data_IF_811695977269
#
_entry.id   IF_811695977269
#
_cell.length_a   1.000
_cell.length_b   1.000
_cell.length_c   1.000
_cell.angle_alpha   90.00
_cell.angle_beta   90.00
_cell.angle_gamma   90.00
#
_symmetry.space_group_name_H-M   'P 1'
#
loop_
_entity.id
_entity.type
_entity.pdbx_description
1 polymer ?
#
# COMPACT_ATOMS: atom_id res chain seq x y z
N UNK A 1 -6.09 -17.86 12.20
CA UNK A 1 -6.37 -16.95 11.70
C UNK A 1 -5.62 -15.53 11.43
N UNK A 2 -5.66 -15.29 9.84
CA UNK A 2 -4.39 -15.19 9.55
C UNK A 2 -5.77 -13.52 8.32
N UNK A 3 -5.20 -12.46 8.81
CA UNK A 3 -5.46 -11.48 7.88
C UNK A 3 -5.02 -11.30 6.44
N UNK A 4 -5.49 -10.82 5.30
CA UNK A 4 -5.57 -10.72 4.29
C UNK A 4 -4.25 -9.97 3.47
N UNK A 5 -3.16 -9.56 4.17
CA UNK A 5 -2.48 -8.08 3.78
C UNK A 5 -1.19 -8.81 2.87
N UNK A 6 -2.04 -8.81 1.68
CA UNK A 6 -1.45 -9.21 0.29
C UNK A 6 -0.54 -8.56 0.13
N UNK A 7 0.18 -6.93 0.54
CA UNK A 7 1.03 -6.18 -0.01
C UNK A 7 2.74 -6.64 0.94
N UNK A 8 2.49 -7.40 1.66
CA UNK A 8 3.71 -8.44 2.39
C UNK A 8 4.47 -9.80 1.78
N UNK A 9 3.24 -9.79 0.92
CA UNK A 9 3.67 -10.76 -0.52
C UNK A 9 4.32 -10.27 -1.63
N UNK A 10 4.29 -8.95 -1.91
CA UNK A 10 5.40 -8.66 -3.21
C UNK A 10 6.56 -8.49 -2.62
N UNK A 11 7.03 -8.86 -4.04
CA UNK A 11 8.40 -9.46 -3.95
C UNK A 11 9.36 -8.08 -4.02
N UNK A 12 9.12 -6.63 -4.01
CA UNK A 12 9.85 -5.88 -3.77
C UNK A 12 9.69 -5.19 -2.32
N UNK A 13 8.35 -4.90 -1.80
CA UNK A 13 8.35 -5.05 -0.53
C UNK A 13 8.93 -5.68 0.30
N UNK A 14 9.28 -7.09 0.24
CA UNK A 14 9.82 -7.96 0.92
C UNK A 14 11.44 -7.22 1.06
N UNK A 15 12.39 -7.17 -0.33
CA UNK A 15 13.14 -6.85 -0.86
C UNK A 15 13.41 -5.29 -0.16
N UNK A 16 12.73 -4.46 -0.30
CA UNK A 16 13.06 -3.25 0.96
C UNK A 16 12.97 -3.31 2.03
N UNK A 17 12.29 -4.46 2.51
CA UNK A 17 12.08 -4.59 4.02
C UNK A 17 13.73 -5.28 4.59
N UNK A 18 13.91 -6.53 3.58
CA UNK A 18 15.32 -6.68 3.69
C UNK A 18 16.70 -5.96 3.54
N UNK A 19 16.69 -5.49 2.80
CA UNK A 19 16.99 -3.86 2.67
C UNK A 19 17.60 -3.15 3.87
N UNK A 20 16.78 -2.63 4.42
CA UNK A 20 16.38 -1.76 5.63
C UNK A 20 17.00 -2.59 6.82
N UNK A 21 16.67 -3.92 6.56
CA UNK A 21 16.80 -4.50 8.08
C UNK A 21 18.02 -4.51 8.09
N UNK A 22 19.29 -4.97 6.49
CA UNK A 22 20.53 -4.68 6.26
C UNK A 22 21.45 -3.45 6.75
N UNK A 23 20.51 -2.15 7.13
CA UNK A 23 21.19 -1.31 7.47
C UNK A 23 21.76 -0.18 5.88
N UNK A 24 20.65 -0.94 4.86
CA UNK A 24 21.39 -0.11 3.52
C UNK A 24 21.12 0.94 3.88
N UNK A 25 19.98 1.99 3.85
CA UNK A 25 19.34 3.29 3.76
C UNK A 25 19.67 4.05 5.65
N UNK A 26 20.51 3.17 6.30
CA UNK A 26 20.68 3.47 7.74
C UNK A 26 19.60 3.70 8.43
N UNK A 27 19.69 4.14 9.72
CA UNK A 27 18.48 4.23 10.75
C UNK A 27 17.30 5.14 10.14
N UNK A 28 15.98 4.41 10.26
CA UNK A 28 15.06 5.33 9.37
C UNK A 28 14.13 6.50 10.22
N UNK A 29 14.33 7.32 9.52
CA UNK A 29 13.75 8.64 10.82
C UNK A 29 12.39 8.99 10.09
N UNK A 30 12.11 8.61 9.08
CA UNK A 30 10.57 9.57 8.36
C UNK A 30 9.87 8.40 7.62
N UNK A 31 8.78 7.35 8.04
CA UNK A 31 8.31 7.03 7.24
C UNK A 31 6.98 7.94 5.97
N UNK A 32 6.57 7.20 4.92
CA UNK A 32 5.76 8.38 4.51
C UNK A 32 4.78 7.87 3.47
N UNK A 33 3.54 8.06 3.73
CA UNK A 33 2.57 7.33 2.52
C UNK A 33 1.39 7.98 1.94
N UNK A 34 1.30 7.78 0.63
CA UNK A 34 0.18 8.35 0.24
C UNK A 34 -0.88 7.30 -0.75
N UNK A 35 -2.12 7.51 -0.26
CA UNK A 35 -2.84 6.56 -1.22
C UNK A 35 -4.42 7.52 -1.74
N UNK A 36 -3.83 8.51 -2.83
CA UNK A 36 -5.04 9.76 -3.32
C UNK A 36 -5.31 9.62 -4.88
N UNK A 37 -6.74 9.94 -5.26
CA UNK A 37 -6.85 10.26 -6.60
C UNK A 37 -8.26 10.92 -6.19
N UNK A 38 -9.20 11.11 -7.39
CA UNK A 38 -9.77 11.52 -7.39
C UNK A 38 -11.46 10.48 -7.54
N UNK A 39 -12.33 10.86 -7.01
CA UNK A 39 -13.70 10.13 -7.43
C UNK A 39 -14.73 10.98 -7.77
N UNK A 40 -15.04 10.34 -8.95
CA UNK A 40 -15.91 10.86 -10.07
C UNK A 40 -17.65 10.66 -9.28
N UNK A 41 -18.52 11.96 -9.55
CA UNK A 41 -20.15 11.46 -9.11
C UNK A 41 -20.71 10.42 -9.54
N UNK A 42 -20.17 9.98 -11.06
CA UNK A 42 -20.71 9.11 -11.70
C UNK A 42 -21.24 7.65 -11.50
N UNK A 43 -21.22 7.23 -10.37
CA UNK A 43 -21.31 6.24 -9.63
C UNK A 43 -20.32 4.80 -9.78
N UNK A 44 -19.30 5.42 -10.26
CA UNK A 44 -18.39 4.64 -10.43
C UNK A 44 -17.48 3.69 -9.50
N UNK A 45 -17.76 4.23 -8.41
CA UNK A 45 -17.51 3.66 -7.09
C UNK A 45 -18.70 2.92 -6.53
N UNK A 46 -18.27 1.78 -5.82
CA UNK A 46 -19.61 1.06 -5.45
C UNK A 46 -20.01 1.82 -3.96
N UNK A 47 -21.31 1.73 -3.74
CA UNK A 47 -22.01 2.70 -2.85
C UNK A 47 -21.74 2.38 -1.75
N UNK A 48 -21.56 1.11 -1.36
CA UNK A 48 -20.86 0.55 0.04
C UNK A 48 -19.33 1.49 0.85
N UNK A 49 -18.63 1.38 -0.53
CA UNK A 49 -17.23 2.72 -0.31
C UNK A 49 -17.78 3.93 0.22
N UNK A 50 -18.84 4.46 0.15
CA UNK A 50 -19.47 5.75 -0.04
C UNK A 50 -20.01 5.91 1.48
N UNK A 51 -20.25 4.82 2.28
CA UNK A 51 -20.60 5.02 3.21
C UNK A 51 -19.97 4.16 4.65
N UNK A 52 -19.23 4.90 5.81
CA UNK A 52 -18.45 4.93 6.34
C UNK A 52 -18.91 3.81 7.06
N UNK A 53 -20.33 3.61 7.75
CA UNK A 53 -21.11 2.63 8.39
C UNK A 53 -21.00 1.18 7.84
N UNK A 54 -20.41 1.02 6.46
CA UNK A 54 -20.65 -0.14 5.68
C UNK A 54 -18.82 -0.35 5.27
N UNK A 55 -18.57 1.02 5.28
CA UNK A 55 -16.87 0.75 4.69
C UNK A 55 -16.19 0.56 5.98
N UNK A 56 -16.37 0.90 6.99
CA UNK A 56 -15.65 1.45 8.48
C UNK A 56 -14.80 2.60 8.36
N UNK A 57 -14.88 3.06 6.99
CA UNK A 57 -14.16 4.26 7.05
C UNK A 57 -13.03 4.30 6.40
N UNK A 58 -12.74 5.50 5.44
CA UNK A 58 -11.37 5.15 4.37
C UNK A 58 -10.14 4.34 4.84
N UNK A 59 -10.10 4.60 5.87
CA UNK A 59 -8.68 3.95 6.42
C UNK A 59 -8.91 2.53 6.71
N UNK A 60 -9.87 1.93 7.03
CA UNK A 60 -10.50 0.63 6.98
C UNK A 60 -9.87 -0.11 5.52
N UNK A 61 -10.64 0.44 4.58
CA UNK A 61 -10.72 -0.05 3.30
C UNK A 61 -9.74 0.24 2.53
N UNK A 62 -8.34 0.83 3.05
CA UNK A 62 -7.19 1.39 2.76
C UNK A 62 -5.53 1.43 3.79
N UNK A 63 -6.60 0.29 4.12
CA UNK A 63 -5.29 0.15 5.59
C UNK A 63 -3.49 -0.22 4.71
N UNK A 64 -3.56 -0.68 3.40
CA UNK A 64 -2.39 -1.37 2.77
C UNK A 64 -0.99 -0.71 2.86
N UNK A 65 -1.05 0.86 3.19
CA UNK A 65 0.31 1.52 3.21
C UNK A 65 0.20 1.79 4.71
N UNK A 66 -0.42 1.84 5.45
CA UNK A 66 -0.06 1.60 6.94
C UNK A 66 0.39 0.51 7.45
N UNK A 67 -0.12 -0.58 7.05
CA UNK A 67 0.41 -2.06 7.28
C UNK A 67 1.79 -2.15 6.76
N UNK A 68 2.47 -1.80 5.54
CA UNK A 68 3.77 -1.71 4.97
C UNK A 68 4.53 -0.98 5.73
N UNK A 69 4.25 0.49 6.37
CA UNK A 69 4.36 1.37 7.47
C UNK A 69 5.39 0.43 8.83
N UNK A 70 3.82 -0.22 8.73
CA UNK A 70 3.98 -1.36 10.44
C UNK A 70 5.27 -2.68 10.12
N UNK A 71 5.45 -3.00 8.72
CA UNK A 71 6.17 -4.52 8.31
C UNK A 71 7.76 -3.48 8.51
N UNK A 72 7.68 -2.64 8.51
CA UNK A 72 9.38 -1.91 8.71
C UNK A 72 10.09 -0.95 9.59
N UNK A 73 8.76 -0.59 10.64
CA UNK A 73 9.04 0.89 11.38
C UNK A 73 8.35 -0.31 12.50
N UNK A 74 7.75 -1.43 12.96
CA UNK A 74 7.06 -1.83 13.87
C UNK A 74 6.07 -1.11 14.46
N UNK A 75 5.13 -1.53 15.52
CA UNK A 75 3.61 -0.64 15.80
C UNK A 75 4.04 0.69 16.36
N UNK A 76 2.89 1.89 15.83
CA UNK A 76 3.03 3.06 15.95
C UNK A 76 2.79 3.09 17.73
N UNK A 77 3.54 3.95 18.80
CA UNK A 77 3.29 4.05 19.77
C UNK A 77 1.64 5.17 20.27
N UNK A 78 2.11 6.85 19.14
CA UNK A 78 0.75 7.53 18.69
C UNK A 78 0.80 7.38 17.23
N UNK A 79 -0.79 7.60 17.46
CA UNK A 79 -1.41 8.41 16.16
C UNK A 79 -2.21 9.44 16.73
N UNK A 80 -1.44 10.77 15.40
CA UNK A 80 -3.22 11.48 15.15
C UNK A 80 -3.22 11.82 13.72
N UNK A 81 -5.32 11.89 13.63
CA UNK A 81 -5.24 12.01 12.82
C UNK A 81 -6.67 12.99 12.33
N UNK A 82 -6.61 14.20 11.38
CA UNK A 82 -7.49 14.64 10.49
C UNK A 82 -7.61 14.88 9.30
N UNK A 83 -9.36 14.87 9.29
CA UNK A 83 -9.81 14.47 8.01
C UNK A 83 -11.17 15.09 7.87
N UNK A 84 -11.76 14.98 6.71
CA UNK A 84 -12.82 15.78 7.05
C UNK A 84 -13.87 15.76 5.22
N UNK A 85 -15.12 16.17 4.55
CA UNK A 85 -15.10 15.70 3.45
C UNK A 85 -14.84 17.21 3.05
N UNK A 86 -13.95 17.24 2.09
CA UNK A 86 -13.91 19.21 1.58
C UNK A 86 -13.83 19.21 0.32
N UNK A 87 -13.81 18.06 -0.89
CA UNK A 87 -14.04 18.53 -2.33
C UNK A 87 -15.61 18.02 -2.46
N UNK A 88 -16.07 16.80 -2.17
CA UNK A 88 -17.58 16.53 -1.89
C UNK A 88 -18.35 16.39 -0.75
N UNK A 89 -18.86 18.34 -0.81
CA UNK A 89 -19.48 18.24 0.25
C UNK A 89 -20.69 17.90 -0.01
N UNK A 90 -21.24 17.93 -1.46
CA UNK A 90 -22.62 18.10 -1.77
C UNK A 90 -23.19 16.66 -2.57
N UNK A 91 -22.32 15.75 -1.95
CA UNK A 91 -22.51 14.36 -1.89
C UNK A 91 -23.34 13.54 -0.88
N UNK A 92 -24.09 12.97 -0.99
CA UNK A 92 -24.83 12.00 -0.30
C UNK A 92 -24.01 10.67 0.56
N UNK A 93 -22.94 11.21 0.47
CA UNK A 93 -21.56 10.10 0.77
C UNK A 93 -21.04 10.89 2.25
N UNK A 94 -21.17 9.84 3.71
CA UNK A 94 -20.55 10.55 4.82
C UNK A 94 -19.52 10.02 4.84
N UNK A 95 -18.62 9.30 3.90
CA UNK A 95 -16.67 9.67 3.64
C UNK A 95 -15.82 10.25 3.73
N UNK A 96 -15.19 10.70 4.42
CA UNK A 96 -14.00 11.74 4.31
C UNK A 96 -13.12 11.28 2.79
N UNK A 97 -13.47 12.42 2.38
CA UNK A 97 -12.36 12.49 0.86
C UNK A 97 -10.86 13.27 0.87
N UNK A 98 -10.69 13.65 2.17
CA UNK A 98 -9.25 14.22 2.54
C UNK A 98 -8.93 13.79 3.96
N UNK A 99 -7.76 12.83 4.09
CA UNK A 99 -7.35 12.34 5.67
C UNK A 99 -6.18 11.76 5.41
N UNK A 100 -5.51 12.67 6.90
CA UNK A 100 -3.99 12.68 7.16
C UNK A 100 -3.50 12.24 8.80
N UNK A 101 -2.96 11.36 8.58
CA UNK A 101 -2.04 10.90 9.65
C UNK A 101 -0.84 11.05 10.04
N UNK A 102 -0.89 11.76 11.33
CA UNK A 102 1.10 11.34 12.11
C UNK A 102 1.04 10.45 12.40
N UNK A 103 1.92 9.59 12.78
CA UNK A 103 2.21 8.49 13.76
C UNK A 103 3.71 8.77 14.16
N UNK A 104 3.98 8.29 15.40
CA UNK A 104 5.21 8.16 16.45
C UNK A 104 5.73 6.75 16.26
N UNK A 105 7.15 6.56 16.53
CA UNK A 105 7.49 5.15 16.66
C UNK A 105 8.57 5.08 17.83
N UNK A 106 8.74 4.09 18.28
CA UNK A 106 9.59 3.92 19.19
C UNK A 106 10.98 4.22 18.54
N UNK A 107 11.79 4.47 19.48
CA UNK A 107 13.01 5.50 19.06
C UNK A 107 12.99 7.24 18.11
N UNK A 108 12.00 7.22 18.37
CA UNK A 108 11.18 9.41 17.80
C UNK A 108 11.51 9.06 16.64
N UNK A 109 10.83 7.82 15.58
CA UNK A 109 11.12 8.22 13.83
C UNK A 109 9.31 8.43 14.30
N UNK A 110 9.37 9.10 13.01
CA UNK A 110 7.86 9.46 12.74
C UNK A 110 7.47 9.10 11.31
N UNK A 111 6.28 8.89 11.05
CA UNK A 111 5.49 8.70 10.03
C UNK A 111 3.91 9.70 9.35
N UNK A 112 4.15 10.21 8.25
CA UNK A 112 2.79 11.09 7.72
C UNK A 112 2.05 9.54 6.53
N UNK A 113 0.91 9.84 6.78
CA UNK A 113 0.05 9.02 5.74
C UNK A 113 -0.59 10.06 5.02
N UNK A 114 -1.01 10.29 4.08
CA UNK A 114 -2.48 10.83 3.46
C UNK A 114 -3.29 9.30 2.54
N UNK A 115 -4.38 9.86 2.91
CA UNK A 115 -5.88 9.32 1.72
C UNK A 115 -6.70 10.14 1.60
N UNK A 116 -7.08 9.88 0.31
CA UNK A 116 -8.17 10.51 -0.07
C UNK A 116 -8.57 10.90 -1.36
N UNK A 117 -9.87 11.02 -1.80
CA UNK A 117 -10.91 11.03 -3.50
C UNK A 117 -11.05 12.32 -3.88
N UNK A 118 -10.08 13.54 -3.02
CA UNK A 118 -10.17 14.83 -3.36
C UNK A 118 -8.90 15.27 -4.67
N UNK A 119 -7.98 14.44 -4.93
CA UNK A 119 -6.86 14.56 -5.47
C UNK A 119 -7.29 14.46 -6.90
N UNK A 120 -6.73 15.23 -7.87
CA UNK A 120 -6.79 15.10 -9.57
C UNK A 120 -5.64 14.48 -9.94
N UNK A 121 -4.72 14.88 -9.22
CA UNK A 121 -3.13 14.10 -9.68
C UNK A 121 -2.68 12.57 -8.03
N UNK A 122 -3.34 11.72 -8.51
CA UNK A 122 -2.82 10.44 -7.98
C UNK A 122 -1.89 10.42 -7.64
N UNK A 123 -1.15 9.78 -6.27
CA UNK A 123 -0.06 8.73 -5.89
C UNK A 123 -0.56 7.77 -5.07
N UNK A 124 0.37 6.82 -5.38
CA UNK A 124 0.22 5.48 -4.39
C UNK A 124 1.84 5.22 -3.80
N UNK A 125 2.14 5.11 -2.96
CA UNK A 125 3.52 4.85 -2.17
C UNK A 125 3.71 4.98 -0.57
N UNK A 126 4.41 4.19 -0.71
CA UNK A 126 5.10 3.73 1.03
C UNK A 126 6.94 4.44 0.43
N UNK A 127 7.09 5.64 1.29
CA UNK A 127 8.66 6.40 1.23
C UNK A 127 9.07 5.91 2.77
N UNK A 128 10.10 5.54 2.68
CA UNK A 128 11.43 5.25 4.11
C UNK A 128 12.57 5.92 3.91
N UNK A 129 12.41 6.88 4.95
CA UNK A 129 14.09 7.72 4.83
C UNK A 129 14.98 7.80 5.97
N UNK A 130 16.29 7.55 5.98
CA UNK A 130 17.00 6.98 6.43
C UNK A 130 18.03 7.75 6.72
N UNK A 131 18.95 7.66 7.56
CA UNK A 131 20.21 8.62 7.76
C UNK A 131 21.33 8.37 6.69
N UNK A 132 20.97 7.61 5.69
CA UNK A 132 22.32 7.19 4.30
C UNK A 132 21.71 6.94 3.78
N UNK A 133 20.31 7.03 3.33
CA UNK A 133 19.99 7.25 2.08
C UNK A 133 17.85 6.68 2.10
N UNK A 134 17.21 6.35 1.31
CA UNK A 134 15.84 6.49 1.04
C UNK A 134 15.26 4.86 0.25
N UNK A 135 14.27 4.33 0.60
CA UNK A 135 13.82 3.37 -0.02
C UNK A 135 12.29 3.88 -0.63
N UNK A 136 11.96 3.87 -1.76
CA UNK A 136 10.84 4.59 -2.19
C UNK A 136 9.74 3.53 -3.14
N UNK A 137 8.61 2.88 -2.25
CA UNK A 137 7.95 1.85 -3.04
C UNK A 137 6.92 2.18 -3.50
N UNK A 138 6.78 2.32 -5.15
CA UNK A 138 5.55 3.13 -6.11
C UNK A 138 4.83 2.19 -5.97
N UNK A 139 4.04 1.96 -5.93
CA UNK A 139 2.43 1.05 -6.65
C UNK A 139 1.79 1.42 -7.58
N UNK A 140 1.78 2.43 -8.00
CA UNK A 140 1.30 3.33 -9.15
C UNK A 140 2.35 3.28 -10.20
N UNK A 141 3.92 3.64 -10.08
CA UNK A 141 4.84 3.83 -11.38
C UNK A 141 5.33 2.14 -11.11
N UNK A 142 4.69 1.04 -10.21
CA UNK A 142 5.15 -0.27 -10.45
C UNK A 142 6.85 -0.59 -9.85
N UNK A 143 7.21 0.15 -9.12
CA UNK A 143 8.71 -0.09 -8.89
C UNK A 143 9.04 0.05 -7.54
N UNK A 144 10.30 -0.33 -7.30
CA UNK A 144 11.12 0.07 -6.05
C UNK A 144 12.58 0.97 -6.32
N UNK A 145 12.40 2.37 -5.69
CA UNK A 145 13.53 2.98 -5.80
C UNK A 145 14.42 2.85 -4.52
N UNK A 146 15.80 2.60 -4.28
CA UNK A 146 16.89 2.43 -3.48
C UNK A 146 17.22 3.67 -3.68
N UNK A 147 17.59 4.72 -2.97
CA UNK A 147 18.66 5.78 -2.88
C UNK A 147 19.67 5.97 -1.87
N UNK A 148 20.67 5.77 -2.20
CA UNK A 148 22.11 6.10 -1.27
C UNK A 148 22.99 7.34 -1.62
N UNK A 149 24.12 7.48 -0.89
CA UNK A 149 25.34 7.91 -1.51
C UNK A 149 25.77 7.66 -3.00
N UNK A 150 25.85 6.37 -3.38
CA UNK A 150 26.30 5.65 -3.99
C UNK A 150 25.44 5.62 -5.56
N UNK A 151 24.44 6.32 -5.62
CA UNK A 151 23.45 6.42 -6.74
C UNK A 151 21.72 5.97 -6.15
N UNK A 152 21.11 5.25 -7.15
CA UNK A 152 20.03 5.13 -7.31
C UNK A 152 19.83 3.58 -8.10
N UNK A 153 19.29 2.53 -7.63
CA UNK A 153 18.94 0.95 -7.94
C UNK A 153 17.70 1.08 -7.90
N UNK A 154 16.86 0.44 -9.40
CA UNK A 154 15.35 0.42 -8.65
C UNK A 154 15.37 -1.57 -9.12
N UNK A 155 14.37 -1.96 -8.14
CA UNK A 155 13.95 -3.17 -8.27
C UNK A 155 12.47 -3.31 -9.05
N UNK A 156 12.23 -4.72 -9.02
CA UNK A 156 10.70 -5.31 -9.66
C UNK A 156 10.40 -4.73 -8.38
N UNK A 157 8.61 -4.44 -8.27
CA UNK A 157 7.80 -4.30 -7.50
C UNK A 157 6.91 -6.19 -6.97
N UNK A 158 6.70 -6.55 -8.55
CA UNK A 158 6.64 -8.21 -8.41
C UNK A 158 7.63 -9.05 -8.74
N UNK A 159 7.39 -10.44 -9.22
CA UNK A 159 8.28 -11.75 -9.40
C UNK A 159 9.53 -10.88 -10.48
N UNK A 160 8.81 -10.04 -11.88
CA UNK A 160 9.47 -10.32 -12.38
C UNK A 160 9.26 -8.58 -13.44
N UNK A 161 10.01 -8.52 -14.39
CA UNK A 161 9.55 -6.61 -15.18
C UNK A 161 8.17 -7.24 -16.05
N UNK A 162 8.31 -8.42 -15.92
CA UNK A 162 6.58 -8.53 -17.21
C UNK A 162 5.47 -8.76 -16.37
N UNK A 163 5.66 -9.07 -14.72
CA UNK A 163 4.36 -8.64 -14.10
C UNK A 163 4.20 -7.05 -13.74
N UNK A 164 5.30 -6.34 -13.56
CA UNK A 164 5.40 -5.01 -13.30
C UNK A 164 4.79 -4.45 -14.97
N UNK A 165 4.94 -4.94 -15.80
CA UNK A 165 4.27 -4.48 -17.35
C UNK A 165 3.14 -4.71 -17.10
N UNK A 166 2.51 -5.67 -16.92
CA UNK A 166 1.25 -6.38 -16.98
C UNK A 166 0.00 -5.65 -15.81
N UNK A 167 0.99 -4.96 -14.33
CA UNK A 167 0.46 -4.27 -13.53
C UNK A 167 0.25 -2.58 -14.05
N UNK A 168 1.31 -1.80 -14.72
CA UNK A 168 0.82 -1.29 -15.51
C UNK A 168 0.32 -0.84 -16.35
N UNK A 169 -0.14 -1.83 -17.11
CA UNK A 169 -0.80 -1.62 -18.40
C UNK A 169 -2.79 -1.82 -18.21
N UNK A 170 -2.45 -2.73 -16.67
CA UNK A 170 -3.99 -2.60 -16.42
C UNK A 170 -4.11 -1.26 -15.66
N UNK A 171 -3.52 -0.16 -15.30
CA UNK A 171 -3.44 1.01 -14.53
C UNK A 171 -4.08 1.84 -15.88
N UNK A 172 -3.42 1.85 -16.88
CA UNK A 172 -3.81 2.23 -18.02
C UNK A 172 -4.96 2.08 -18.36
N UNK A 173 -5.21 0.87 -18.45
CA UNK A 173 -6.52 0.43 -18.59
C UNK A 173 -7.83 0.85 -18.03
N UNK A 174 -7.51 1.24 -16.54
CA UNK A 174 -8.40 1.45 -15.57
C UNK A 174 -8.97 2.93 -15.79
N UNK A 175 -7.87 3.75 -16.34
CA UNK A 175 -7.81 5.40 -16.73
C UNK A 175 -8.46 5.21 -17.75
N UNK A 176 -8.82 4.40 -18.65
CA UNK A 176 -9.58 4.67 -19.94
C UNK A 176 -10.37 4.19 -19.84
N UNK A 177 -11.49 4.00 -18.68
CA UNK A 177 -12.37 3.14 -18.33
C UNK A 177 -12.92 1.73 -18.71
N UNK A 178 -11.70 1.09 -18.99
CA UNK A 178 -11.12 -0.90 -18.69
C UNK A 178 -11.13 -1.05 -17.72
N UNK A 179 -10.85 -2.17 -17.35
CA UNK A 179 -9.79 -2.49 -15.98
C UNK A 179 -10.60 -4.23 -15.64
N UNK A 180 -9.45 -4.26 -14.34
CA UNK A 180 -10.37 -6.06 -14.44
C UNK A 180 -10.89 -5.85 -13.37
N UNK A 181 -12.04 -6.28 -13.57
CA UNK A 181 -13.35 -6.80 -12.27
C UNK A 181 -12.77 -8.08 -11.96
N UNK A 182 -11.81 -7.80 -10.86
CA UNK A 182 -11.64 -8.72 -9.78
C UNK A 182 -13.07 -9.97 -8.86
N UNK A 183 -14.45 -9.39 -9.15
CA UNK A 183 -15.54 -9.96 -9.02
C UNK A 183 -15.59 -11.11 -9.43
N UNK A 184 -15.69 -10.77 -10.97
CA UNK A 184 -16.27 -11.53 -12.13
C UNK A 184 -15.39 -12.94 -12.48
N UNK A 185 -16.11 -13.84 -12.48
CA UNK A 185 -15.29 -15.71 -12.16
C UNK A 185 -14.89 -15.65 -14.04
N UNK A 186 -16.05 -14.81 -14.26
CA UNK A 186 -14.94 -15.14 -16.38
C UNK A 186 -14.03 -14.81 -16.51
N UNK A 187 -13.15 -13.58 -15.46
CA UNK A 187 -12.19 -13.22 -15.92
C UNK A 187 -10.73 -13.73 -15.33
N UNK A 188 -9.94 -14.22 -15.81
CA UNK A 188 -8.57 -14.20 -15.30
C UNK A 188 -8.04 -13.57 -15.28
N UNK A 189 -7.53 -13.78 -13.13
CA UNK A 189 -6.54 -12.74 -12.67
C UNK A 189 -5.20 -12.46 -12.98
N UNK A 190 -4.80 -11.52 -13.14
CA UNK A 190 -3.53 -11.36 -13.60
C UNK A 190 -2.47 -11.81 -12.84
N UNK A 191 -0.97 -12.24 -13.33
CA UNK A 191 -0.41 -13.31 -12.84
C UNK A 191 0.43 -12.42 -11.34
N UNK A 192 0.37 -11.07 -11.88
CA UNK A 192 1.18 -10.42 -10.57
C UNK A 192 0.17 -10.60 -9.22
N UNK A 193 -1.16 -10.78 -9.47
CA UNK A 193 -2.17 -10.82 -7.80
C UNK A 193 -2.25 -12.62 -7.75
N UNK A 194 -2.17 -13.42 -9.11
CA UNK A 194 -1.60 -14.92 -8.81
C UNK A 194 -1.05 -15.09 -7.85
N UNK A 195 0.64 -14.46 -8.42
CA UNK A 195 1.43 -15.17 -7.49
C UNK A 195 1.68 -14.12 -6.67
N UNK A 196 1.23 -12.93 -5.79
CA UNK A 196 1.13 -12.48 -4.35
C UNK A 196 0.18 -13.37 -3.50
N UNK A 197 -1.02 -13.72 -4.08
CA UNK A 197 -2.19 -14.58 -3.74
C UNK A 197 -1.19 -15.70 -3.16
N UNK A 198 -0.39 -16.66 -4.13
CA UNK A 198 0.04 -18.05 -4.04
C UNK A 198 1.08 -17.76 -2.86
N UNK A 199 2.31 -17.05 -2.62
CA UNK A 199 2.98 -16.41 -1.71
C UNK A 199 2.06 -16.13 0.01
N UNK A 200 1.29 -16.09 -0.55
CA UNK A 200 0.53 -15.67 0.87
C UNK A 200 -0.02 -17.15 1.51
N UNK A 201 -0.72 -17.96 0.64
CA UNK A 201 -1.49 -19.31 0.88
C UNK A 201 -0.21 -20.09 1.17
N UNK A 202 1.01 -20.36 0.76
CA UNK A 202 1.84 -20.79 1.19
C UNK A 202 2.43 -20.73 2.26
N UNK A 203 2.66 -19.35 3.02
CA UNK A 203 2.89 -19.24 3.87
C UNK A 203 2.03 -19.63 5.14
N UNK A 204 0.65 -19.33 4.72
CA UNK A 204 -0.44 -19.69 5.90
C UNK A 204 -0.41 -21.44 5.92
N UNK A 205 -0.31 -21.99 4.56
CA UNK A 205 -0.16 -23.50 4.53
C UNK A 205 1.30 -23.77 5.32
N UNK A 206 2.57 -23.46 5.30
CA UNK A 206 3.61 -23.50 6.06
C UNK A 206 3.50 -23.49 7.47
N UNK A 207 2.62 -22.02 8.06
CA UNK A 207 2.07 -22.34 9.52
C UNK A 207 1.39 -23.58 9.93
N UNK A 208 0.57 -23.53 9.18
CA UNK A 208 -0.79 -25.02 9.29
C UNK A 208 0.31 -26.24 9.82
N UNK A 209 1.61 -26.39 8.98
CA UNK A 209 2.02 -27.62 8.98
C UNK A 209 3.51 -27.66 9.88
N UNK A 210 3.36 -26.71 10.87
CA UNK A 210 4.42 -25.94 11.73
C UNK A 210 5.36 -26.10 10.96
N UNK A 211 5.89 -25.91 9.76
CA UNK A 211 6.95 -25.19 8.61
C UNK A 211 8.07 -24.20 8.61
N UNK A 212 6.82 -23.18 9.49
CA UNK A 212 6.97 -21.86 9.62
C UNK A 212 6.72 -21.28 11.21
N UNK A 213 7.66 -20.63 11.30
CA UNK A 213 7.06 -19.54 12.66
C UNK A 213 6.13 -18.37 12.39
N UNK A 214 5.26 -17.75 13.14
CA UNK A 214 4.54 -16.61 12.76
C UNK A 214 5.66 -15.35 12.84
N UNK A 215 5.49 -14.72 11.90
CA UNK A 215 6.16 -13.28 11.47
C UNK A 215 4.64 -12.14 12.89
N UNK A 216 5.36 -12.06 13.28
CA UNK A 216 4.74 -11.34 14.12
C UNK A 216 4.33 -9.69 14.08
N UNK A 217 4.55 -9.52 12.74
CA UNK A 217 3.85 -8.16 11.87
C UNK A 217 2.97 -8.79 10.87
N UNK A 218 2.65 -10.11 10.54
CA UNK A 218 1.62 -10.52 9.83
C UNK A 218 0.45 -10.73 10.55
#
# INVERSE_FOLDING_TARGET
FMAGHVMHFMDGVRAARDLIADGEIGRVLIARAARTGWVDEDGSVPGWKRRREMSGGHLFHHIHELDVIQLVMGRAERVTMIGGNLAHQDLAADEDDVLLASLEFPGGAVGTMQWGSAFRIPEHYVELLGTEGSVRIDLQAVSVEVRTAEGVRRLNLHRSAEEDAERLAEYEAYRSGGGVDYGNPHMRPPRWLVGIMERELEYLHGLLRGEREVDPVL
#
